data_IF_468701460337
#
_entry.id   IF_468701460337
#
_cell.length_a   1.000
_cell.length_b   1.000
_cell.length_c   1.000
_cell.angle_alpha   90.00
_cell.angle_beta   90.00
_cell.angle_gamma   90.00
#
_symmetry.space_group_name_H-M   'P 1'
#
loop_
_entity.id
_entity.type
_entity.pdbx_description
1 polymer ?
#
# COMPACT_ATOMS: atom_id res chain seq x y z
N UNK A 1 -21.05 55.18 47.20
CA UNK A 1 -19.65 54.79 46.34
C UNK A 1 -20.09 53.64 45.81
N UNK A 2 -20.28 53.64 44.49
CA UNK A 2 -20.99 52.19 43.85
C UNK A 2 -19.64 51.83 43.36
N UNK A 3 -19.18 50.71 43.66
CA UNK A 3 -17.74 49.80 43.24
C UNK A 3 -18.52 48.98 41.54
N UNK A 4 -18.19 49.99 40.38
CA UNK A 4 -18.33 48.68 39.10
C UNK A 4 -17.53 47.75 38.99
N UNK A 5 -17.79 46.44 38.74
CA UNK A 5 -16.83 45.66 38.43
C UNK A 5 -16.02 45.95 37.30
N UNK A 6 -14.84 46.08 37.11
CA UNK A 6 -14.03 45.97 35.56
C UNK A 6 -14.19 44.42 35.05
N UNK A 7 -14.48 44.67 33.86
CA UNK A 7 -14.70 43.81 32.82
C UNK A 7 -13.29 43.54 32.15
N UNK A 8 -13.02 42.31 32.34
CA UNK A 8 -11.60 41.87 31.41
C UNK A 8 -11.64 41.16 30.06
N UNK A 9 -11.45 41.70 29.32
CA UNK A 9 -11.83 41.04 27.83
C UNK A 9 -10.78 39.81 27.81
N UNK A 10 -11.44 38.73 27.60
CA UNK A 10 -10.83 37.66 27.47
C UNK A 10 -10.54 37.29 25.04
N UNK A 11 -8.99 37.95 25.45
CA UNK A 11 -8.97 37.87 24.16
C UNK A 11 -9.07 35.66 23.61
N UNK A 12 -9.92 35.47 22.80
CA UNK A 12 -9.80 33.93 21.93
C UNK A 12 -8.42 34.29 20.84
N UNK A 13 -7.42 33.69 21.30
CA UNK A 13 -6.50 33.30 20.26
C UNK A 13 -7.55 32.26 19.57
N UNK A 14 -7.70 32.67 18.85
CA UNK A 14 -8.60 31.80 17.19
C UNK A 14 -7.45 31.55 16.38
N UNK A 15 -6.45 30.30 16.92
CA UNK A 15 -4.90 30.33 16.14
C UNK A 15 -5.87 29.33 14.56
N UNK A 16 -5.49 29.87 13.83
CA UNK A 16 -5.46 29.47 12.99
C UNK A 16 -4.38 28.71 12.57
N UNK A 17 -4.97 27.12 12.48
CA UNK A 17 -3.79 26.08 11.74
C UNK A 17 -3.76 26.14 10.65
N UNK A 18 -2.34 26.68 10.07
CA UNK A 18 -2.76 26.31 8.80
C UNK A 18 -2.70 25.14 8.24
N UNK A 19 -3.40 25.07 7.28
CA UNK A 19 -3.71 23.59 6.39
C UNK A 19 -3.11 23.04 5.96
N UNK A 20 -2.00 21.95 6.69
CA UNK A 20 -1.05 21.24 6.08
C UNK A 20 -1.44 21.02 4.30
N UNK A 21 -0.14 21.46 3.73
CA UNK A 21 -0.24 21.17 2.40
C UNK A 21 -0.47 19.46 2.26
N UNK A 22 -1.33 18.84 1.01
CA UNK A 22 -1.09 17.72 0.99
C UNK A 22 0.42 17.02 0.26
N UNK A 23 0.81 16.41 0.75
CA UNK A 23 2.21 15.88 0.29
C UNK A 23 2.36 15.14 -0.76
N UNK A 24 2.56 15.60 -2.15
CA UNK A 24 2.54 14.40 -3.20
C UNK A 24 3.84 13.92 -3.20
N UNK A 25 3.32 12.46 -3.24
CA UNK A 25 4.67 11.66 -3.55
C UNK A 25 5.44 11.40 -5.18
N UNK A 26 6.84 11.40 -4.92
CA UNK A 26 7.50 11.67 -6.45
C UNK A 26 7.34 10.01 -6.99
N UNK A 27 7.19 10.02 -8.00
CA UNK A 27 6.95 8.71 -9.12
C UNK A 27 8.00 8.31 -9.56
N UNK A 28 9.15 9.58 -9.84
CA UNK A 28 10.64 9.01 -9.85
C UNK A 28 11.37 8.41 -8.52
N UNK A 29 11.16 8.70 -7.35
CA UNK A 29 11.61 7.89 -6.36
C UNK A 29 11.11 6.36 -5.90
N UNK A 30 9.74 6.55 -6.83
CA UNK A 30 8.91 5.41 -6.60
C UNK A 30 9.38 4.45 -8.07
N UNK A 31 10.05 4.29 -9.09
CA UNK A 31 10.26 4.21 -9.91
C UNK A 31 11.75 3.39 -9.84
N UNK A 32 12.34 4.46 -9.15
CA UNK A 32 13.79 4.13 -8.33
C UNK A 32 13.35 2.63 -7.78
N UNK A 33 13.09 2.35 -6.49
CA UNK A 33 12.89 1.45 -5.11
C UNK A 33 12.18 0.11 -6.50
N UNK A 34 11.01 0.35 -7.08
CA UNK A 34 10.77 -0.59 -7.77
C UNK A 34 11.56 -0.96 -8.96
N UNK A 35 12.51 -0.42 -9.29
CA UNK A 35 13.71 -1.03 -10.31
C UNK A 35 14.68 -1.42 -9.18
N UNK A 36 14.96 -1.38 -8.28
CA UNK A 36 15.99 -1.52 -7.01
C UNK A 36 15.28 -3.26 -6.71
N UNK A 37 14.36 -3.45 -6.51
CA UNK A 37 13.80 -4.57 -6.09
C UNK A 37 13.37 -5.43 -7.36
N UNK A 38 12.95 -4.87 -8.24
CA UNK A 38 13.09 -6.45 -9.27
C UNK A 38 14.20 -6.38 -9.84
N UNK A 39 15.48 -5.90 -9.21
CA UNK A 39 16.80 -6.78 -10.03
C UNK A 39 17.22 -7.81 -8.59
N UNK A 40 16.83 -8.38 -7.73
CA UNK A 40 16.15 -9.05 -7.10
C UNK A 40 15.73 -10.56 -7.33
N UNK A 41 16.15 -11.35 -7.73
CA UNK A 41 15.81 -12.48 -8.77
C UNK A 41 16.71 -13.60 -8.20
N UNK A 42 16.02 -14.89 -7.92
CA UNK A 42 14.40 -15.03 -8.24
C UNK A 42 14.20 -14.45 -6.86
N UNK A 43 12.69 -13.78 -6.41
CA UNK A 43 12.28 -13.30 -5.65
C UNK A 43 10.66 -13.93 -4.81
N UNK A 44 10.54 -15.29 -5.84
CA UNK A 44 9.24 -15.99 -5.09
C UNK A 44 9.53 -16.18 -3.63
N UNK A 45 8.25 -16.09 -3.09
CA UNK A 45 7.96 -16.65 -1.85
C UNK A 45 9.03 -17.95 -0.98
N UNK A 46 10.19 -17.70 -0.16
CA UNK A 46 10.37 -19.00 0.30
C UNK A 46 12.05 -18.75 -0.23
N UNK A 47 12.62 -17.81 -1.35
CA UNK A 47 13.33 -17.82 -1.80
C UNK A 47 14.42 -16.68 -1.35
N UNK A 48 15.71 -17.20 -1.41
CA UNK A 48 16.77 -16.37 -0.61
C UNK A 48 16.41 -14.68 -1.23
N UNK A 49 16.19 -14.37 -2.52
CA UNK A 49 15.88 -13.65 -3.14
C UNK A 49 14.70 -12.56 -2.16
N UNK A 50 13.25 -13.51 -2.10
CA UNK A 50 12.26 -12.91 -1.28
C UNK A 50 12.91 -11.90 0.56
N UNK A 51 13.64 -12.86 0.64
CA UNK A 51 14.48 -12.72 2.08
C UNK A 51 15.52 -11.09 1.71
N UNK A 52 16.08 -11.14 0.90
CA UNK A 52 16.60 -10.15 0.30
C UNK A 52 16.13 -9.01 0.24
N UNK A 53 14.88 -9.09 -0.69
CA UNK A 53 14.03 -8.27 -1.09
C UNK A 53 13.27 -7.50 0.40
N UNK A 54 13.32 -8.20 1.60
CA UNK A 54 12.25 -8.10 2.63
C UNK A 54 13.68 -7.28 3.46
N UNK A 55 14.95 -7.52 3.70
CA UNK A 55 15.67 -6.84 4.28
C UNK A 55 16.04 -5.40 3.03
N UNK A 56 16.03 -5.37 2.27
CA UNK A 56 16.07 -4.19 1.73
C UNK A 56 15.02 -2.95 1.75
N UNK A 57 13.74 -3.58 1.84
CA UNK A 57 12.18 -2.85 1.94
C UNK A 57 12.50 -2.53 3.46
N UNK A 58 13.11 -3.26 4.37
CA UNK A 58 13.19 -2.94 5.79
C UNK A 58 14.53 -1.56 6.30
N UNK A 59 15.47 -1.68 5.38
CA UNK A 59 16.45 -0.73 5.19
C UNK A 59 15.67 0.48 4.78
N UNK A 60 15.07 0.23 3.71
CA UNK A 60 14.65 2.03 3.01
C UNK A 60 13.57 2.47 4.21
N UNK A 61 12.64 1.46 4.51
CA UNK A 61 11.87 1.99 5.57
C UNK A 61 12.61 2.60 7.01
N UNK A 62 13.98 2.16 7.32
CA UNK A 62 14.49 3.08 8.40
C UNK A 62 15.46 4.02 8.46
N UNK A 63 15.47 4.19 6.88
CA UNK A 63 15.83 5.54 6.42
C UNK A 63 15.05 6.83 6.63
N UNK A 64 13.69 6.43 7.07
CA UNK A 64 12.72 7.22 7.31
C UNK A 64 12.06 7.43 8.49
N UNK A 65 13.14 8.15 9.78
CA UNK A 65 13.30 8.11 11.22
C UNK A 65 11.85 8.55 11.92
N UNK A 66 10.90 8.97 11.36
CA UNK A 66 9.19 8.83 11.54
C UNK A 66 8.80 7.68 12.17
N UNK A 67 8.92 6.98 11.35
CA UNK A 67 8.74 5.45 11.15
C UNK A 67 8.76 4.30 12.05
N UNK A 68 8.17 3.31 12.72
CA UNK A 68 8.67 2.46 13.59
C UNK A 68 8.72 1.24 12.26
N UNK A 69 9.60 0.22 12.33
CA UNK A 69 9.99 -0.36 11.37
C UNK A 69 10.13 -1.88 11.92
N UNK A 70 9.50 -2.73 11.67
CA UNK A 70 9.43 -4.23 12.30
C UNK A 70 9.31 -5.43 10.79
N UNK A 71 9.61 -6.46 11.27
CA UNK A 71 9.52 -7.84 10.33
C UNK A 71 9.02 -8.45 11.16
N UNK A 72 8.03 -9.07 10.97
CA UNK A 72 6.98 -10.90 10.96
C UNK A 72 7.38 -11.98 10.62
N UNK A 73 8.59 -12.81 10.86
CA UNK A 73 8.73 -13.88 10.32
C UNK A 73 8.12 -15.21 11.04
N UNK A 74 7.43 -15.44 9.86
CA UNK A 74 6.62 -17.02 10.24
C UNK A 74 6.90 -17.87 9.51
N UNK A 75 6.25 -19.13 9.70
CA UNK A 75 6.62 -20.70 8.49
C UNK A 75 5.19 -21.04 8.43
N UNK A 76 4.65 -20.94 7.04
CA UNK A 76 3.15 -21.75 6.99
C UNK A 76 3.71 -22.85 6.03
N UNK A 77 2.63 -23.78 5.96
CA UNK A 77 2.51 -24.90 4.84
C UNK A 77 1.81 -24.22 3.58
N UNK A 78 2.71 -24.75 2.65
CA UNK A 78 2.50 -24.54 1.28
C UNK A 78 2.51 -26.15 0.11
N UNK A 79 2.10 -26.04 -0.81
CA UNK A 79 2.22 -27.06 -1.90
C UNK A 79 3.54 -27.24 -2.18
N UNK A 80 4.35 -26.46 -2.03
CA UNK A 80 6.11 -25.99 -2.29
C UNK A 80 6.64 -26.90 -0.95
N UNK A 81 5.81 -27.21 0.06
CA UNK A 81 6.29 -27.53 1.44
C UNK A 81 5.86 -26.31 2.60
N UNK A 82 7.00 -26.52 3.48
CA UNK A 82 6.84 -25.70 4.60
C UNK A 82 8.19 -24.14 4.24
N UNK A 83 7.60 -23.28 3.99
CA UNK A 83 8.25 -22.26 3.69
C UNK A 83 8.43 -20.53 4.28
N UNK A 84 9.13 -20.22 4.53
CA UNK A 84 9.17 -18.98 5.38
C UNK A 84 9.33 -17.88 4.81
N UNK A 85 8.25 -16.57 5.59
CA UNK A 85 7.78 -15.57 4.66
C UNK A 85 8.50 -14.84 5.90
N UNK A 86 8.09 -13.43 5.51
CA UNK A 86 8.61 -12.19 6.24
C UNK A 86 7.37 -11.42 5.64
N UNK A 87 6.47 -10.13 6.28
CA UNK A 87 5.95 -9.34 6.09
C UNK A 87 7.16 -7.93 7.23
N UNK A 88 6.91 -7.15 5.93
CA UNK A 88 7.81 -5.50 6.86
C UNK A 88 6.82 -4.74 6.67
N UNK A 89 6.69 -4.22 7.93
CA UNK A 89 5.38 -3.09 8.71
C UNK A 89 6.24 -1.95 9.26
N UNK A 90 6.30 -0.73 8.56
CA UNK A 90 6.42 0.23 9.17
C UNK A 90 5.44 1.33 9.08
N UNK A 91 5.31 1.59 10.55
CA UNK A 91 3.79 2.07 11.01
C UNK A 91 4.42 3.63 11.73
N UNK A 92 3.53 4.44 10.79
CA UNK A 92 3.76 6.41 10.90
C UNK A 92 2.45 6.28 12.63
N UNK A 93 3.14 6.35 13.75
CA UNK A 93 2.69 7.01 14.59
C UNK A 93 1.43 8.22 14.97
N UNK A 94 0.02 7.78 14.91
CA UNK A 94 -1.48 8.83 15.07
C UNK A 94 -1.33 9.42 16.16
N UNK A 95 -2.07 10.18 16.13
CA UNK A 95 -3.05 11.15 17.81
C UNK A 95 -3.75 9.78 18.04
N UNK A 96 -4.19 8.56 17.43
CA UNK A 96 -5.34 7.60 18.00
C UNK A 96 -5.01 6.12 17.81
N UNK A 97 -5.49 5.04 18.51
CA UNK A 97 -5.05 4.00 18.10
C UNK A 97 -5.98 3.35 16.70
N UNK A 98 -6.34 3.63 16.21
CA UNK A 98 -7.17 3.46 15.14
C UNK A 98 -6.25 4.00 13.78
N UNK A 99 -6.51 2.96 12.81
CA UNK A 99 -5.38 2.91 11.76
C UNK A 99 -5.86 2.64 10.64
N UNK A 100 -5.31 3.26 9.87
CA UNK A 100 -5.27 2.90 8.48
C UNK A 100 -4.12 1.78 7.60
N UNK A 101 -4.33 0.73 7.21
CA UNK A 101 -3.69 -0.05 6.51
C UNK A 101 -2.95 0.30 4.82
N UNK A 102 -1.89 0.48 4.67
CA UNK A 102 -1.82 0.49 3.05
C UNK A 102 -0.65 -0.44 3.18
N UNK A 103 -1.09 -1.06 1.84
CA UNK A 103 -0.42 -2.57 1.56
C UNK A 103 0.42 -2.78 -0.03
N UNK A 104 1.09 -3.44 -0.01
CA UNK A 104 1.37 -4.20 -1.46
C UNK A 104 2.35 -5.46 -0.98
N UNK A 105 2.10 -6.41 -1.91
CA UNK A 105 3.16 -7.39 -2.00
C UNK A 105 4.37 -7.01 -2.53
N UNK A 106 5.45 -8.02 -2.07
CA UNK A 106 6.93 -7.88 -2.73
C UNK A 106 7.16 -9.36 -3.57
N UNK A 107 6.99 -10.28 -3.04
CA UNK A 107 7.20 -11.39 -3.58
C UNK A 107 6.99 -11.51 -5.09
N UNK A 108 7.54 -12.48 -5.75
CA UNK A 108 7.23 -12.55 -7.37
C UNK A 108 6.79 -13.72 -7.65
N UNK A 109 6.03 -14.24 -8.77
CA UNK A 109 5.91 -15.35 -8.94
C UNK A 109 6.74 -16.03 -9.26
N UNK A 110 6.39 -17.56 -8.84
CA UNK A 110 7.70 -18.80 -9.67
C UNK A 110 7.17 -18.88 -10.59
N UNK A 111 7.93 -19.16 -12.34
CA UNK A 111 7.96 -18.93 -13.02
C UNK A 111 8.99 -19.96 -13.64
N UNK A 112 8.52 -21.27 -13.82
CA UNK A 112 9.60 -22.38 -14.36
C UNK A 112 10.57 -22.12 -15.65
N UNK A 113 9.57 -21.61 -16.29
CA UNK A 113 9.94 -20.96 -17.89
C UNK A 113 10.72 -19.66 -18.19
N UNK A 114 10.28 -18.85 -16.96
CA UNK A 114 11.24 -17.54 -16.63
C UNK A 114 11.97 -17.57 -15.20
N UNK A 115 12.82 -18.44 -15.29
CA UNK A 115 13.52 -18.30 -13.67
C UNK A 115 14.08 -17.29 -13.13
N UNK A 116 14.42 -15.91 -13.80
CA UNK A 116 14.85 -14.96 -13.17
C UNK A 116 13.50 -13.64 -13.67
N UNK A 117 12.21 -14.64 -13.56
CA UNK A 117 11.03 -13.57 -13.67
C UNK A 117 11.50 -12.08 -12.60
N UNK A 118 11.00 -11.08 -13.19
CA UNK A 118 11.39 -9.85 -12.29
C UNK A 118 9.96 -9.18 -11.49
N UNK A 119 9.16 -9.53 -11.92
CA UNK A 119 7.73 -9.15 -11.46
C UNK A 119 7.89 -7.64 -11.26
N UNK A 120 8.37 -6.66 -11.82
CA UNK A 120 8.76 -5.39 -12.27
C UNK A 120 7.06 -4.45 -11.56
N UNK A 121 6.01 -5.09 -12.49
CA UNK A 121 4.88 -4.21 -12.29
C UNK A 121 4.41 -5.20 -11.05
N UNK A 122 4.66 -6.55 -11.33
CA UNK A 122 3.59 -7.02 -10.11
C UNK A 122 5.02 -7.56 -9.37
N UNK A 123 4.20 -7.23 -8.10
CA UNK A 123 5.22 -7.03 -6.57
C UNK A 123 5.96 -6.12 -6.20
N UNK A 124 6.23 -5.75 -7.74
CA UNK A 124 7.43 -4.37 -7.94
C UNK A 124 7.56 -2.93 -7.56
N UNK A 125 5.91 -3.11 -8.94
CA UNK A 125 5.52 -1.21 -9.02
C UNK A 125 4.84 -0.85 -7.29
N UNK A 126 3.96 -2.12 -6.57
CA UNK A 126 3.25 -1.54 -5.37
C UNK A 126 4.53 -0.84 -4.23
N UNK A 127 5.40 -1.51 -3.97
CA UNK A 127 6.62 -1.13 -3.35
C UNK A 127 7.15 -0.23 -3.31
N UNK A 128 7.48 0.07 -4.66
CA UNK A 128 8.17 1.48 -4.86
C UNK A 128 7.05 2.58 -4.32
N UNK A 129 5.45 2.20 -5.09
CA UNK A 129 4.53 3.13 -4.97
C UNK A 129 4.43 3.29 -2.85
N UNK A 130 4.59 2.81 -2.26
CA UNK A 130 4.46 2.88 -1.19
C UNK A 130 5.99 3.91 -0.18
N UNK A 131 7.14 3.09 -0.82
CA UNK A 131 7.65 3.74 -0.35
C UNK A 131 7.99 4.94 -0.62
N UNK A 132 7.99 5.63 -1.75
CA UNK A 132 7.50 7.09 -2.16
C UNK A 132 6.26 7.63 -1.56
N UNK A 133 5.53 7.36 -1.03
CA UNK A 133 4.55 7.57 -0.44
C UNK A 133 4.78 8.09 1.46
N UNK A 134 5.41 6.71 1.83
CA UNK A 134 6.08 7.46 3.68
C UNK A 134 7.41 8.34 3.30
N UNK A 135 7.73 8.93 2.06
CA UNK A 135 8.71 9.97 2.24
C UNK A 135 8.07 11.02 2.18
N UNK A 136 7.23 11.02 1.39
CA UNK A 136 6.31 12.30 1.33
C UNK A 136 5.52 12.88 2.08
N UNK A 137 5.41 11.40 3.85
CA UNK A 137 4.73 11.74 4.55
C UNK A 137 5.98 12.22 5.92
N UNK A 138 6.90 11.72 5.36
CA UNK A 138 8.15 12.13 6.21
C UNK A 138 8.57 13.54 6.10
N UNK A 139 8.69 14.07 4.93
CA UNK A 139 8.62 15.12 4.53
C UNK A 139 7.71 16.04 5.00
N UNK A 140 6.72 15.81 4.61
CA UNK A 140 5.55 17.01 4.96
C UNK A 140 5.12 16.63 7.25
N UNK A 141 6.61 16.17 7.37
CA UNK A 141 6.22 16.34 9.26
C UNK A 141 5.02 16.09 9.72
N UNK A 142 3.92 15.67 9.32
CA UNK A 142 2.74 15.77 9.80
C UNK A 142 2.55 14.10 10.88
N UNK A 143 1.83 14.71 12.27
CA UNK A 143 1.17 13.58 13.02
C UNK A 143 -0.46 13.34 12.11
N UNK A 144 -0.84 12.18 11.86
CA UNK A 144 -1.59 11.42 11.18
C UNK A 144 -2.86 11.97 12.32
N UNK A 145 -3.97 11.80 12.14
CA UNK A 145 -5.17 11.92 13.05
C UNK A 145 -5.00 9.82 13.18
N UNK A 146 -4.99 9.16 13.02
CA UNK A 146 -4.91 8.41 12.75
C UNK A 146 -4.10 7.55 12.44
N UNK A 147 -3.34 6.19 12.98
CA UNK A 147 -1.75 5.96 12.67
C UNK A 147 -1.98 4.81 11.14
N UNK A 148 -0.96 5.08 10.90
CA UNK A 148 -0.78 4.92 9.63
C UNK A 148 0.21 3.63 9.39
N UNK A 149 -0.03 2.23 8.78
CA UNK A 149 0.86 1.58 8.42
C UNK A 149 0.88 0.76 7.60
N UNK A 150 2.11 0.77 6.40
CA UNK A 150 2.56 0.96 5.42
C UNK A 150 2.95 -0.72 5.84
N UNK A 151 2.40 -2.09 4.98
CA UNK A 151 2.54 -3.27 5.09
C UNK A 151 3.00 -3.23 3.85
N UNK A 152 4.04 -4.58 3.71
CA UNK A 152 4.65 -4.97 2.57
C UNK A 152 4.61 -6.62 2.82
N UNK A 153 3.69 -7.28 1.86
CA UNK A 153 3.28 -8.35 2.40
C UNK A 153 4.54 -9.79 1.70
N UNK A 154 4.41 -10.91 1.71
CA UNK A 154 5.32 -11.99 1.48
C UNK A 154 4.20 -13.19 1.17
N UNK A 155 4.33 -13.68 0.12
CA UNK A 155 3.88 -14.94 -0.30
C UNK A 155 2.35 -14.46 -0.70
N UNK A 156 2.02 -13.38 -1.58
CA UNK A 156 0.76 -13.26 -2.12
C UNK A 156 1.03 -14.53 -3.07
N UNK A 157 1.57 -14.50 -3.85
CA UNK A 157 1.70 -15.27 -5.18
C UNK A 157 1.70 -16.74 -4.95
N UNK A 158 0.75 -17.27 -5.09
CA UNK A 158 0.60 -18.85 -5.16
C UNK A 158 1.92 -19.65 -5.73
N UNK A 159 1.77 -21.05 -5.03
CA UNK A 159 3.29 -21.35 -5.82
C UNK A 159 2.72 -22.62 -6.67
N UNK A 160 1.44 -23.00 -6.78
CA UNK A 160 0.93 -23.92 -7.83
C UNK A 160 -0.38 -22.98 -8.28
N UNK A 161 -1.47 -22.66 -7.61
CA UNK A 161 -2.23 -22.68 -8.12
C UNK A 161 -3.17 -21.75 -6.61
N UNK A 162 -4.11 -20.36 -6.63
CA UNK A 162 -4.76 -19.79 -6.17
C UNK A 162 -6.07 -20.43 -5.05
N UNK A 163 -5.39 -21.42 -3.73
CA UNK A 163 -6.33 -21.88 -2.76
C UNK A 163 -6.34 -21.93 -1.35
N UNK A 164 -6.88 -22.18 -0.70
CA UNK A 164 -6.59 -22.83 0.76
C UNK A 164 -5.15 -23.50 0.73
N UNK A 165 -4.50 -21.95 1.45
CA UNK A 165 -3.23 -22.53 1.72
C UNK A 165 -2.26 -22.62 0.78
N UNK A 166 -2.31 -21.53 -0.18
CA UNK A 166 -1.45 -20.83 -1.78
C UNK A 166 -1.52 -19.94 -2.02
N UNK A 167 -1.52 -19.40 -1.65
CA UNK A 167 -1.16 -17.50 -2.29
C UNK A 167 -1.76 -16.97 -0.93
N UNK A 168 -1.09 -15.57 -0.63
CA UNK A 168 -2.22 -14.79 0.74
C UNK A 168 -1.57 -14.90 1.42
N UNK A 169 -0.32 -15.34 2.06
CA UNK A 169 0.29 -16.20 3.26
C UNK A 169 0.42 -14.66 3.99
N UNK A 170 1.07 -13.96 3.77
CA UNK A 170 1.32 -12.52 4.31
C UNK A 170 -0.02 -11.89 5.02
N UNK A 171 -0.57 -11.45 3.77
CA UNK A 171 -2.59 -10.73 4.37
C UNK A 171 -2.72 -11.73 5.07
N UNK A 172 -2.99 -12.69 4.98
CA UNK A 172 -3.64 -13.93 6.51
C UNK A 172 -3.36 -13.75 7.87
N UNK A 173 -1.73 -14.03 7.53
CA UNK A 173 -0.72 -13.85 8.86
C UNK A 173 -1.25 -13.07 9.09
N UNK A 174 -1.26 -11.21 8.68
CA UNK A 174 -1.10 -10.02 9.15
C UNK A 174 -2.43 -10.06 9.56
N UNK A 175 -3.63 -9.72 9.11
CA UNK A 175 -5.13 -10.11 9.91
C UNK A 175 -4.94 -11.33 10.89
N UNK A 176 -4.39 -12.36 10.90
CA UNK A 176 -4.56 -13.25 12.29
C UNK A 176 -4.07 -12.32 13.43
N UNK A 177 -2.60 -12.05 13.30
CA UNK A 177 -2.52 -11.53 14.37
C UNK A 177 -2.93 -10.14 14.68
N UNK A 178 -3.73 -9.51 13.93
CA UNK A 178 -4.82 -8.06 14.42
C UNK A 178 -5.91 -8.87 15.28
N UNK A 179 -6.53 -9.89 14.60
CA UNK A 179 -7.37 -10.83 15.24
C UNK A 179 -6.70 -11.03 16.90
N UNK A 180 -5.77 -11.48 16.67
CA UNK A 180 -4.81 -12.21 18.26
C UNK A 180 -4.66 -10.86 19.10
N UNK A 181 -4.50 -9.78 18.42
CA UNK A 181 -4.08 -8.45 19.28
C UNK A 181 -5.59 -8.11 19.77
N UNK A 182 -6.70 -8.29 19.74
CA UNK A 182 -7.77 -7.58 19.19
C UNK A 182 -7.78 -6.52 18.57
N UNK A 183 -6.96 -5.98 17.46
CA UNK A 183 -7.28 -4.77 17.20
C UNK A 183 -7.93 -4.69 15.82
N UNK A 184 -8.42 -5.56 15.28
CA UNK A 184 -9.27 -5.62 14.11
C UNK A 184 -10.42 -4.65 13.82
N UNK A 185 -11.02 -4.17 15.33
CA UNK A 185 -11.92 -3.09 15.35
C UNK A 185 -11.31 -1.80 15.30
N UNK A 186 -9.79 -1.54 15.48
CA UNK A 186 -8.88 -0.20 15.37
C UNK A 186 -8.97 -0.07 13.75
N UNK A 187 -8.79 -1.27 12.96
CA UNK A 187 -8.43 -0.81 11.29
C UNK A 187 -9.40 -0.42 10.63
N UNK A 188 -9.71 0.67 10.15
CA UNK A 188 -10.34 1.90 9.22
C UNK A 188 -10.77 1.34 8.22
N UNK A 189 -9.89 0.64 7.24
CA UNK A 189 -10.03 0.93 6.14
C UNK A 189 -8.63 0.29 5.62
N UNK A 190 -8.21 -1.12 4.80
CA UNK A 190 -7.13 -1.45 4.27
C UNK A 190 -7.21 -0.89 2.40
N UNK A 191 -6.32 -0.54 2.11
CA UNK A 191 -5.88 0.64 0.84
C UNK A 191 -4.70 -0.50 -0.19
N UNK A 192 -5.22 -1.45 -0.79
CA UNK A 192 -3.77 -2.13 -1.09
C UNK A 192 -3.62 -1.71 -2.55
N UNK A 193 -1.74 -1.51 -3.24
CA UNK A 193 -1.53 -1.07 -4.50
C UNK A 193 -0.94 -2.02 -5.26
N UNK A 194 -1.05 -2.62 -6.53
CA UNK A 194 -1.04 -4.05 -6.95
C UNK A 194 -1.17 -3.49 -8.52
N UNK A 195 0.15 -3.68 -9.35
CA UNK A 195 0.39 -3.46 -10.75
C UNK A 195 -0.38 -2.18 -11.34
N UNK A 196 0.59 -1.06 -10.24
CA UNK A 196 0.42 0.33 -10.49
C UNK A 196 1.20 1.13 -11.18
N UNK A 197 2.32 0.39 -11.84
CA UNK A 197 3.50 0.93 -12.80
C UNK A 197 3.16 1.46 -14.36
N UNK A 198 2.06 0.67 -14.82
CA UNK A 198 2.24 0.42 -16.02
C UNK A 198 2.02 1.97 -16.55
N UNK A 199 3.09 2.04 -18.07
CA UNK A 199 3.00 3.25 -18.50
C UNK A 199 1.41 3.84 -19.24
N UNK A 200 0.55 2.68 -19.40
CA UNK A 200 -0.74 3.17 -19.72
C UNK A 200 -1.80 3.16 -18.70
N UNK A 201 -1.59 3.14 -17.56
CA UNK A 201 -2.49 3.20 -16.03
C UNK A 201 -3.87 3.77 -16.42
N UNK A 202 -4.45 2.29 -16.09
CA UNK A 202 -5.67 2.12 -15.89
C UNK A 202 -6.39 1.74 -14.62
N UNK A 203 -6.23 1.97 -13.56
CA UNK A 203 -6.64 1.62 -12.35
C UNK A 203 -7.99 1.26 -12.52
N UNK A 204 -8.56 -0.34 -11.97
CA UNK A 204 -9.69 -0.16 -12.09
C UNK A 204 -10.29 -0.81 -11.01
N UNK A 205 -11.16 -0.54 -10.56
CA UNK A 205 -12.23 -1.05 -8.93
C UNK A 205 -12.80 -2.07 -9.64
N UNK A 206 -12.83 -3.31 -8.62
CA UNK A 206 -13.43 -4.29 -8.36
C UNK A 206 -14.54 -3.92 -7.74
N UNK A 207 -15.81 -4.84 -8.57
CA UNK A 207 -17.36 -4.90 -7.87
C UNK A 207 -17.86 -4.92 -6.21
N UNK A 208 -16.49 -5.54 -5.76
CA UNK A 208 -17.06 -5.87 -4.32
C UNK A 208 -16.24 -4.92 -3.13
N UNK A 209 -15.31 -3.84 -4.28
CA UNK A 209 -14.84 -2.89 -3.34
C UNK A 209 -16.23 -2.09 -2.36
N UNK A 210 -15.64 -1.82 -1.18
CA UNK A 210 -16.35 -1.06 -0.07
C UNK A 210 -17.01 0.02 -0.65
N UNK A 211 -18.09 -0.17 -1.19
CA UNK A 211 -18.40 1.77 -1.47
C UNK A 211 -17.95 2.94 -1.33
N UNK A 212 -18.01 3.17 0.06
CA UNK A 212 -17.14 4.24 0.65
C UNK A 212 -15.59 4.56 0.14
N UNK A 213 -14.76 3.41 0.05
CA UNK A 213 -13.13 3.50 -0.51
C UNK A 213 -13.50 3.89 -2.03
N UNK A 214 -14.51 3.60 -2.46
CA UNK A 214 -14.84 3.29 -4.16
C UNK A 214 -15.09 4.70 -4.44
N UNK A 215 -15.78 5.11 -3.77
CA UNK A 215 -16.24 6.82 -3.75
C UNK A 215 -15.27 7.85 -3.58
N UNK A 216 -14.46 7.33 -2.01
CA UNK A 216 -13.17 7.91 -1.98
C UNK A 216 -12.07 7.96 -3.10
N UNK A 217 -11.78 7.18 -3.76
CA UNK A 217 -10.49 6.90 -4.64
C UNK A 217 -11.08 7.46 -5.83
N UNK A 218 -12.19 7.60 -6.29
CA UNK A 218 -12.91 8.55 -7.32
C UNK A 218 -12.81 9.32 -6.86
N UNK A 219 -13.36 10.16 -5.74
CA UNK A 219 -13.04 11.63 -5.34
C UNK A 219 -11.53 12.23 -5.72
N UNK A 220 -10.71 11.30 -5.07
CA UNK A 220 -9.07 11.72 -4.50
C UNK A 220 -8.97 11.69 -6.44
N UNK A 221 -8.48 10.94 -7.07
CA UNK A 221 -8.22 11.15 -8.32
C UNK A 221 -9.28 12.43 -9.10
N UNK A 222 -10.37 12.45 -8.91
CA UNK A 222 -11.18 13.75 -9.53
C UNK A 222 -10.52 15.39 -9.05
N UNK A 223 -10.12 15.29 -7.65
CA UNK A 223 -9.32 16.19 -6.84
C UNK A 223 -7.93 16.55 -7.29
N UNK A 224 -7.31 15.74 -7.72
CA UNK A 224 -5.72 15.42 -8.31
C UNK A 224 -5.86 15.71 -10.07
N UNK A 225 -6.83 15.87 -10.60
CA UNK A 225 -7.21 15.70 -12.20
C UNK A 225 -6.71 14.35 -12.89
N UNK A 226 -7.05 13.05 -12.11
CA UNK A 226 -6.30 11.94 -12.50
C UNK A 226 -7.69 10.96 -13.33
N UNK A 227 -8.97 11.90 -13.73
CA UNK A 227 -10.11 10.73 -13.58
C UNK A 227 -9.85 9.83 -14.78
N UNK A 228 -8.83 10.08 -15.84
CA UNK A 228 -8.79 8.89 -16.96
C UNK A 228 -8.18 7.91 -16.01
N UNK A 229 -7.68 7.98 -15.34
CA UNK A 229 -6.39 6.88 -14.94
C UNK A 229 -7.29 5.64 -13.78
N UNK A 230 -8.54 5.79 -13.71
CA UNK A 230 -9.28 5.24 -12.48
C UNK A 230 -10.68 4.90 -13.07
N UNK A 231 -11.33 4.12 -13.21
CA UNK A 231 -12.75 3.18 -13.24
C UNK A 231 -13.38 2.67 -12.74
N UNK A 232 -14.47 2.59 -12.30
CA UNK A 232 -15.02 1.41 -11.73
C UNK A 232 -15.10 0.06 -12.62
N UNK A 233 -16.32 -0.91 -12.26
CA UNK A 233 -16.42 -1.53 -12.69
C UNK A 233 -15.51 -2.88 -13.39
N UNK A 234 -13.88 -2.37 -12.39
CA UNK A 234 -12.83 -3.41 -12.96
C UNK A 234 -13.30 -5.09 -13.01
N UNK A 235 -12.39 -6.24 -12.95
CA UNK A 235 -12.68 -7.05 -12.98
C UNK A 235 -12.69 -7.95 -11.36
N UNK A 236 -13.40 -8.83 -10.78
CA UNK A 236 -13.78 -9.30 -9.68
C UNK A 236 -11.85 -9.85 -9.73
N UNK A 237 -11.83 -9.42 -8.45
CA UNK A 237 -9.76 -9.83 -8.12
C UNK A 237 -9.92 -10.85 -6.72
N UNK A 238 -8.71 -11.67 -6.55
CA UNK A 238 -8.75 -12.15 -5.88
C UNK A 238 -7.27 -11.76 -5.39
N UNK A 239 -7.03 -10.84 -3.91
CA UNK A 239 -5.38 -10.83 -3.90
C UNK A 239 -5.61 -10.34 -2.07
N UNK A 240 -4.37 -9.65 -1.69
CA UNK A 240 -4.32 -9.35 -0.32
C UNK A 240 -5.48 -8.63 0.30
N UNK A 241 -6.31 -7.55 0.07
CA UNK A 241 -7.21 -6.80 0.34
C UNK A 241 -8.02 -8.07 0.74
N UNK A 242 -8.13 -9.42 0.69
CA UNK A 242 -9.60 -9.97 0.49
C UNK A 242 -9.50 -10.89 1.92
N UNK A 243 -7.97 -11.02 2.61
CA UNK A 243 -7.70 -11.25 3.73
C UNK A 243 -8.43 -10.62 4.66
N UNK A 244 -8.21 -8.88 4.42
CA UNK A 244 -9.35 -7.97 5.39
C UNK A 244 -11.04 -7.67 5.01
N UNK A 245 -11.33 -8.37 4.02
CA UNK A 245 -12.47 -7.75 3.64
C UNK A 245 -13.17 -9.47 4.55
N UNK A 246 -12.45 -10.64 4.23
CA UNK A 246 -13.01 -11.85 5.19
C UNK A 246 -12.84 -11.43 6.66
N UNK A 247 -12.01 -10.45 7.17
CA UNK A 247 -12.27 -10.08 8.81
C UNK A 247 -13.07 -9.07 9.05
N UNK A 248 -13.98 -8.76 8.36
CA UNK A 248 -15.24 -7.79 7.83
C UNK A 248 -14.24 -5.98 8.03
N UNK A 249 -13.49 -6.33 7.13
CA UNK A 249 -12.35 -4.61 7.36
C UNK A 249 -12.83 -4.15 6.21
N UNK A 250 -13.31 -2.74 5.78
CA UNK A 250 -13.02 -2.25 4.49
C UNK A 250 -12.21 -2.30 3.72
N UNK A 251 -11.82 -2.67 2.47
CA UNK A 251 -10.78 -2.80 1.80
C UNK A 251 -10.98 -2.29 0.03
N UNK A 252 -10.10 -2.00 0.04
CA UNK A 252 -10.18 -1.80 -1.97
C UNK A 252 -8.67 -2.14 -2.23
N UNK A 253 -8.28 -2.84 -3.59
CA UNK A 253 -7.70 -2.86 -4.50
C UNK A 253 -7.74 -1.88 -5.23
N UNK A 254 -6.25 -0.95 -5.62
CA UNK A 254 -5.89 0.06 -6.76
C UNK A 254 -5.02 -0.57 -7.06
N UNK A 255 -5.60 -2.09 -8.31
CA UNK A 255 -4.77 -2.33 -9.37
C UNK A 255 -5.25 -2.33 -10.88
N UNK A 256 -3.92 -2.39 -11.37
CA UNK A 256 -3.97 -1.85 -13.21
C UNK A 256 -3.98 -3.50 -13.54
N UNK A 257 -5.15 -4.10 -14.11
CA UNK A 257 -5.20 -5.89 -14.35
C UNK A 257 -4.93 -6.03 -15.69
N UNK A 258 -4.92 -4.45 -16.16
CA UNK A 258 -4.66 -4.77 -17.77
C UNK A 258 -3.05 -4.24 -18.59
N UNK A 259 -2.43 -4.99 -18.25
CA UNK A 259 -0.74 -5.27 -18.11
C UNK A 259 -0.61 -5.13 -19.83
N UNK A 260 0.34 -3.92 -20.40
CA UNK A 260 0.72 -4.39 -21.77
C UNK A 260 -0.94 -4.45 -22.46
N UNK A 261 -0.84 -4.46 -24.29
CA UNK A 261 -1.95 -5.11 -25.19
C UNK A 261 -2.54 -6.23 -24.70
N UNK A 262 -3.66 -6.48 -24.46
CA UNK A 262 -4.13 -7.34 -23.87
C UNK A 262 -3.47 -8.52 -22.84
N UNK A 263 -3.22 -7.81 -21.68
CA UNK A 263 -2.26 -8.18 -20.48
C UNK A 263 -1.46 -9.11 -20.67
N UNK A 264 -0.44 -9.33 -21.83
CA UNK A 264 0.70 -10.00 -22.31
C UNK A 264 1.78 -9.87 -21.48
N UNK A 265 2.40 -8.95 -20.69
CA UNK A 265 3.32 -8.53 -19.94
C UNK A 265 2.99 -9.38 -18.28
N UNK A 266 1.50 -9.91 -17.79
CA UNK A 266 1.31 -10.28 -16.69
C UNK A 266 2.10 -12.06 -16.02
N UNK A 267 2.46 -12.48 -15.57
CA UNK A 267 2.81 -13.36 -15.36
C UNK A 267 3.85 -14.10 -16.81
N UNK A 268 4.79 -13.27 -17.30
CA UNK A 268 5.38 -13.20 -18.19
C UNK A 268 6.97 -12.80 -18.66
N UNK A 269 8.26 -13.44 -19.47
CA UNK A 269 9.28 -12.49 -19.16
C UNK A 269 9.17 -11.12 -19.49
N UNK A 270 7.79 -10.86 -20.04
CA UNK A 270 7.50 -9.21 -20.50
C UNK A 270 7.62 -8.46 -19.40
N UNK A 271 6.91 -8.84 -17.80
CA UNK A 271 7.21 -8.04 -16.68
C UNK A 271 8.61 -7.39 -16.26
N UNK A 272 8.70 -6.16 -17.33
CA UNK A 272 10.11 -5.83 -16.37
C UNK A 272 10.11 -4.04 -16.80
N UNK A 273 11.40 -4.23 -15.88
CA UNK A 273 11.25 -2.58 -15.72
C UNK A 273 10.87 -1.21 -16.31
N UNK A 274 11.57 -1.43 -18.05
CA UNK A 274 11.14 -0.48 -18.87
C UNK A 274 9.80 -0.31 -19.77
N UNK A 275 8.45 -1.06 -18.48
CA UNK A 275 7.20 -1.20 -18.73
C UNK A 275 6.97 -0.19 -17.59
N UNK A 276 7.69 -0.14 -16.65
CA UNK A 276 7.29 1.14 -15.57
C UNK A 276 7.14 2.39 -16.08
N UNK A 277 6.11 3.28 -15.88
CA UNK A 277 6.68 4.91 -15.85
C UNK A 277 6.18 5.21 -14.25
N UNK A 278 7.26 6.37 -14.54
CA UNK A 278 7.13 7.24 -13.22
C UNK A 278 5.87 7.90 -12.83
N UNK A 279 5.26 8.24 -13.97
CA UNK A 279 4.25 9.04 -14.51
C UNK A 279 2.96 8.39 -12.91
N UNK A 280 2.99 7.13 -13.98
CA UNK A 280 2.00 6.13 -13.50
C UNK A 280 2.03 5.63 -11.97
N UNK A 281 2.93 5.44 -11.50
CA UNK A 281 3.67 5.45 -9.95
C UNK A 281 3.41 6.17 -9.02
N UNK A 282 3.61 8.01 -9.85
CA UNK A 282 3.43 9.27 -9.02
C UNK A 282 1.78 9.19 -8.83
N UNK A 283 1.32 8.80 -9.99
CA UNK A 283 -0.29 9.02 -10.03
C UNK A 283 -1.16 8.05 -8.83
N UNK A 284 -0.52 7.08 -9.33
CA UNK A 284 -1.24 5.51 -8.09
C UNK A 284 -0.74 6.32 -7.24
N UNK A 285 0.24 6.43 -6.31
CA UNK A 285 0.98 6.79 -5.39
C UNK A 285 0.14 7.75 -4.80
N UNK A 286 -0.12 9.19 -5.70
CA UNK A 286 -0.97 10.31 -4.73
C UNK A 286 -2.65 9.94 -4.60
N UNK A 287 -3.14 9.40 -5.62
CA UNK A 287 -4.98 8.49 -5.37
C UNK A 287 -4.59 7.87 -3.60
N UNK A 288 -3.85 6.87 -3.78
CA UNK A 288 -3.95 6.49 -2.18
C UNK A 288 -3.65 7.28 -1.45
N UNK A 289 -2.38 7.76 -1.17
CA UNK A 289 -2.01 8.94 -0.16
C UNK A 289 -3.36 10.16 -0.10
N UNK A 290 -3.91 10.40 -1.34
CA UNK A 290 -4.90 11.40 -1.03
C UNK A 290 -6.53 11.13 -0.17
N UNK A 291 -6.62 9.20 -0.87
CA UNK A 291 -7.14 8.69 -0.27
C UNK A 291 -6.90 8.93 1.79
N UNK A 292 -6.06 8.47 1.85
CA UNK A 292 -5.17 8.27 3.23
C UNK A 292 -5.70 9.10 3.71
N UNK A 293 -5.10 10.64 3.57
CA UNK A 293 -6.31 11.78 3.44
C UNK A 293 -7.44 12.12 3.91
N UNK A 294 -7.80 11.88 3.54
CA UNK A 294 -9.59 11.86 3.40
C UNK A 294 -9.57 10.96 4.48
N UNK A 295 -9.92 9.99 4.27
CA UNK A 295 -10.40 8.87 5.39
C UNK A 295 -9.79 9.62 7.00
N UNK A 296 -8.66 9.71 7.02
CA UNK A 296 -8.52 10.39 8.44
C UNK A 296 -8.79 11.54 8.84
N UNK A 297 -9.33 12.70 8.02
CA UNK A 297 -9.73 13.68 8.37
C UNK A 297 -8.61 14.48 8.33
N UNK A 298 -7.62 14.65 7.79
CA UNK A 298 -6.51 15.24 7.51
C UNK A 298 -6.72 16.59 6.51
N UNK A 299 -7.94 16.44 5.70
CA UNK A 299 -8.66 17.65 4.90
C UNK A 299 -8.84 18.96 5.52
N UNK A 300 -9.14 20.13 4.99
CA UNK A 300 -9.14 21.44 6.07
C UNK A 300 -10.11 21.83 6.44
#
# INVERSE_FOLDING_TARGET
MKILPAILPVLLLCGCSKAVPFPRPDGNEALKHAKELALIVPRHSGSEGAKLAAEQIERKAKELPAFQVSVDVFQAQTPAGNLTFRNVSAVLPGKSAKFIVVGAHYDAKKLDSVPNFQGANDGGSGVGALLAMMKALQDAGTTPPLELRFVFFDGEEAQILYTDGDGFHGSQRYVSELRRKNELRNCRAMILLDMVGDSDLKLALSPDTDPILAATAMKAAHELGYNKNIRLNGPQMLDDHTAFQNAGIPAIDLIDFEYGPDNIYWHTAGDTVDKLSADSLGISAAIALKMVWKLTGMEP
#
